data_IF_083690574459
#
_entry.id   IF_083690574459
#
_cell.length_a   1.000
_cell.length_b   1.000
_cell.length_c   1.000
_cell.angle_alpha   90.00
_cell.angle_beta   90.00
_cell.angle_gamma   90.00
#
_symmetry.space_group_name_H-M   'P 1'
#
loop_
_entity.id
_entity.type
_entity.pdbx_description
1 polymer ?
#
# COMPACT_ATOMS: atom_id res chain seq x y z
N UNK A 1 -50.33 18.66 8.98
CA UNK A 1 -48.27 18.44 9.88
C UNK A 1 -47.99 19.08 9.39
N UNK A 2 -46.67 20.00 10.07
CA UNK A 2 -46.03 20.64 10.01
C UNK A 2 -44.29 20.08 9.53
N UNK A 3 -43.68 19.95 8.79
CA UNK A 3 -42.22 19.35 8.29
C UNK A 3 -41.52 20.65 7.70
N UNK A 4 -40.07 20.57 7.81
CA UNK A 4 -39.35 21.41 7.36
C UNK A 4 -38.20 21.08 7.06
N UNK A 5 -37.80 20.86 6.09
CA UNK A 5 -36.51 20.27 5.67
C UNK A 5 -35.26 20.89 6.17
N UNK A 6 -34.66 20.23 7.05
CA UNK A 6 -33.06 20.52 7.49
C UNK A 6 -32.12 19.82 6.56
N UNK A 7 -31.31 20.48 5.26
CA UNK A 7 -29.51 19.70 5.09
C UNK A 7 -28.91 19.42 6.36
N UNK A 8 -29.05 18.20 6.22
CA UNK A 8 -27.71 18.26 7.46
C UNK A 8 -26.45 17.76 6.06
N UNK A 9 -25.03 18.17 6.52
CA UNK A 9 -23.83 17.87 5.38
C UNK A 9 -23.14 16.98 6.57
N UNK A 10 -22.34 15.79 6.54
CA UNK A 10 -21.64 15.23 6.82
C UNK A 10 -20.65 15.26 6.11
N UNK A 11 -19.38 15.71 6.66
CA UNK A 11 -18.15 15.90 6.29
C UNK A 11 -16.91 14.80 7.09
N UNK A 12 -16.64 13.72 6.07
CA UNK A 12 -15.50 12.73 6.99
C UNK A 12 -13.62 13.48 6.73
N UNK A 13 -13.23 13.14 7.38
CA UNK A 13 -11.86 13.52 7.52
C UNK A 13 -11.04 12.36 7.50
N UNK A 14 -9.81 12.30 6.57
CA UNK A 14 -9.24 11.25 6.32
C UNK A 14 -8.22 11.13 7.44
N UNK A 15 -8.01 10.25 7.78
CA UNK A 15 -6.96 9.97 9.11
C UNK A 15 -5.95 8.87 8.46
N UNK A 16 -4.57 8.65 8.83
CA UNK A 16 -3.81 8.02 8.74
C UNK A 16 -4.22 6.78 9.69
N UNK A 17 -5.05 5.84 8.85
CA UNK A 17 -5.57 4.85 9.56
C UNK A 17 -5.44 3.41 8.49
N UNK A 18 -4.80 3.48 7.66
CA UNK A 18 -4.33 2.28 6.85
C UNK A 18 -2.94 2.31 6.59
N UNK A 19 -2.69 1.32 7.13
CA UNK A 19 -1.04 0.61 7.00
C UNK A 19 -0.84 0.26 5.33
N UNK A 20 0.47 0.90 4.68
CA UNK A 20 0.61 0.00 3.67
C UNK A 20 0.93 -1.17 3.42
N UNK A 21 0.00 -1.77 1.91
CA UNK A 21 0.01 -3.18 2.19
C UNK A 21 0.71 -3.47 0.92
N UNK A 22 1.76 -4.75 0.92
CA UNK A 22 2.38 -4.77 -0.45
C UNK A 22 1.40 -5.68 -1.38
N UNK A 23 1.29 -5.51 -3.04
CA UNK A 23 0.86 -6.15 -3.89
C UNK A 23 1.72 -6.85 -3.96
N UNK A 24 0.40 -8.11 -5.16
CA UNK A 24 0.83 -9.72 -6.17
C UNK A 24 1.87 -10.10 -4.84
N UNK A 25 1.37 -10.55 -3.44
CA UNK A 25 1.92 -11.57 -3.08
C UNK A 25 1.74 -12.54 -2.92
N UNK A 26 1.80 -14.11 -2.39
CA UNK A 26 1.62 -15.20 -2.00
C UNK A 26 1.49 -15.25 -0.71
N UNK A 27 0.67 -15.25 0.04
CA UNK A 27 0.57 -15.12 1.30
C UNK A 27 1.40 -14.37 2.18
N UNK A 28 1.37 -12.84 1.32
CA UNK A 28 1.95 -11.73 2.38
C UNK A 28 3.68 -11.89 2.13
N UNK A 29 4.03 -12.72 0.74
CA UNK A 29 5.57 -13.08 0.89
C UNK A 29 5.45 -12.86 -0.78
N UNK A 30 7.03 -12.22 -1.53
CA UNK A 30 7.33 -12.39 -2.34
C UNK A 30 8.54 -13.33 -2.33
N UNK A 31 8.61 -14.49 -3.38
CA UNK A 31 9.82 -14.97 -3.49
C UNK A 31 10.57 -14.92 -4.86
N UNK A 32 11.46 -14.70 -4.82
CA UNK A 32 12.66 -15.01 -6.13
C UNK A 32 13.96 -15.33 -6.07
N UNK A 33 13.92 -16.13 -7.27
CA UNK A 33 15.43 -17.02 -7.30
C UNK A 33 16.51 -15.87 -8.28
N UNK A 34 18.02 -16.30 -7.88
CA UNK A 34 18.42 -15.73 -9.12
C UNK A 34 19.42 -17.15 -9.19
N UNK A 35 20.30 -17.07 -10.10
CA UNK A 35 21.27 -18.12 -10.66
C UNK A 35 23.26 -17.99 -10.44
N UNK A 36 23.58 -18.46 -9.68
CA UNK A 36 25.14 -18.42 -9.10
C UNK A 36 25.92 -17.58 -10.40
N UNK A 37 26.45 -16.80 -9.91
CA UNK A 37 27.51 -16.08 -10.27
C UNK A 37 26.48 -14.84 -11.48
N UNK A 38 25.74 -14.49 -11.20
CA UNK A 38 24.63 -13.08 -11.56
C UNK A 38 24.88 -11.96 -12.04
N UNK A 39 25.30 -11.19 -12.42
CA UNK A 39 25.75 -10.02 -12.56
C UNK A 39 25.59 -9.11 -11.36
N UNK A 40 26.34 -8.08 -10.48
CA UNK A 40 26.02 -7.57 -9.38
C UNK A 40 24.59 -6.58 -9.11
N UNK A 41 24.31 -6.53 -10.84
CA UNK A 41 23.47 -5.45 -11.07
C UNK A 41 22.27 -5.79 -11.34
N UNK A 42 21.71 -7.55 -11.82
CA UNK A 42 20.81 -8.16 -12.12
C UNK A 42 19.57 -7.92 -11.10
N UNK A 43 18.70 -7.51 -11.68
CA UNK A 43 17.15 -6.98 -11.00
C UNK A 43 16.58 -8.40 -10.65
N UNK A 44 16.35 -8.63 -9.56
CA UNK A 44 15.43 -9.93 -9.38
C UNK A 44 14.58 -9.76 -9.80
N UNK A 45 13.53 -8.53 -8.73
CA UNK A 45 12.40 -8.39 -9.37
C UNK A 45 12.09 -7.16 -8.43
N UNK A 46 10.61 -6.76 -8.41
CA UNK A 46 9.97 -5.49 -8.11
C UNK A 46 8.82 -5.43 -7.19
N UNK A 47 8.66 -5.06 -6.05
CA UNK A 47 7.90 -5.11 -5.05
C UNK A 47 7.10 -3.99 -5.22
N UNK A 48 5.99 -3.84 -4.94
CA UNK A 48 5.03 -2.97 -5.15
C UNK A 48 4.10 -2.98 -3.93
N UNK A 49 4.07 -1.65 -2.98
CA UNK A 49 2.95 -1.74 -1.84
C UNK A 49 2.30 0.27 -2.19
N UNK A 50 0.97 -0.47 -1.58
CA UNK A 50 0.13 0.87 -1.83
C UNK A 50 -0.73 1.37 -0.73
N UNK A 51 -0.24 2.66 0.19
CA UNK A 51 -1.21 3.15 0.95
C UNK A 51 -2.70 3.02 0.37
N UNK A 52 -4.09 3.22 1.02
CA UNK A 52 -4.95 3.42 0.54
C UNK A 52 -4.96 5.05 1.58
N UNK A 53 -5.12 5.49 2.44
CA UNK A 53 -4.93 7.22 2.73
C UNK A 53 -4.53 8.31 1.89
N UNK A 54 -3.24 7.12 0.98
CA UNK A 54 -2.91 8.23 -0.46
C UNK A 54 -1.16 8.45 -0.22
N UNK A 55 -1.15 7.89 1.13
CA UNK A 55 0.84 8.70 1.10
C UNK A 55 1.73 7.65 0.53
N UNK A 56 3.06 8.44 0.43
CA UNK A 56 3.83 7.73 -0.09
C UNK A 56 4.71 7.34 0.73
N UNK A 57 4.80 5.24 -0.06
CA UNK A 57 5.71 4.59 0.57
C UNK A 57 6.84 4.94 0.77
N UNK A 58 7.74 4.67 1.72
CA UNK A 58 9.28 4.30 1.78
C UNK A 58 9.21 2.50 2.08
N UNK A 59 10.85 2.13 1.13
CA UNK A 59 11.43 0.70 1.25
C UNK A 59 12.37 0.92 2.01
N UNK A 60 12.54 -0.34 2.63
CA UNK A 60 13.65 -0.70 3.51
C UNK A 60 14.09 -2.01 3.40
N UNK A 61 14.98 -2.88 3.23
CA UNK A 61 15.56 -4.02 3.96
C UNK A 61 15.89 -4.08 5.18
N UNK A 62 15.51 -5.00 5.92
CA UNK A 62 15.32 -5.16 7.68
C UNK A 62 16.34 -6.69 7.50
N UNK A 63 17.11 -6.79 8.61
CA UNK A 63 17.53 -7.90 8.54
C UNK A 63 16.73 -9.04 9.70
#
# INVERSE_FOLDING_TARGET
MKTTDITVKLNEQNLDDNAPAFEGTTDGQYSFSYDENSAADSVLGTVSAKDADGEAVTYSIVR
#
